data_IF_768979873530
#
_entry.id   IF_768979873530
#
_cell.length_a   1.000
_cell.length_b   1.000
_cell.length_c   1.000
_cell.angle_alpha   90.00
_cell.angle_beta   90.00
_cell.angle_gamma   90.00
#
_symmetry.space_group_name_H-M   'P 1'
#
loop_
_entity.id
_entity.type
_entity.pdbx_description
1 polymer ?
#
# COMPACT_ATOMS: atom_id res chain seq x y z
N UNK A 1 -14.10 -15.80 5.97
CA UNK A 1 -14.47 -14.24 6.06
C UNK A 1 -15.47 -14.45 5.38
N UNK A 2 -16.02 -12.85 5.46
CA UNK A 2 -17.16 -12.50 4.75
C UNK A 2 -16.76 -11.75 3.71
N UNK A 3 -17.22 -12.00 1.80
CA UNK A 3 -17.02 -10.94 1.24
C UNK A 3 -17.05 -9.79 1.13
N UNK A 4 -16.13 -9.05 0.60
CA UNK A 4 -16.21 -7.55 1.11
C UNK A 4 -15.90 -7.05 -0.66
N UNK A 5 -16.93 -6.77 -1.67
CA UNK A 5 -16.90 -6.29 -2.62
C UNK A 5 -16.72 -4.76 -2.63
N UNK A 6 -15.48 -4.64 -3.42
CA UNK A 6 -15.19 -2.88 -3.39
C UNK A 6 -14.92 -2.80 -4.84
N UNK A 7 -15.50 -3.01 -5.47
CA UNK A 7 -15.39 -2.95 -7.37
C UNK A 7 -15.90 -1.31 -7.32
N UNK A 8 -17.53 -1.54 -7.33
CA UNK A 8 -17.90 -0.04 -7.34
C UNK A 8 -17.28 0.46 -6.66
N UNK A 9 -16.20 1.08 -5.98
CA UNK A 9 -15.90 1.46 -4.95
C UNK A 9 -14.82 2.40 -6.11
N UNK A 10 -13.70 1.33 -6.45
CA UNK A 10 -12.29 1.54 -6.88
C UNK A 10 -13.16 2.49 -8.25
N UNK A 11 -14.03 1.67 -8.92
CA UNK A 11 -14.81 2.47 -10.32
C UNK A 11 -14.97 3.59 -10.18
N UNK A 12 -15.29 4.22 -8.82
CA UNK A 12 -15.94 5.85 -8.75
C UNK A 12 -14.87 6.34 -8.30
N UNK A 13 -14.04 6.00 -7.83
CA UNK A 13 -12.52 6.47 -7.88
C UNK A 13 -11.79 7.22 -8.47
N UNK A 14 -11.47 5.83 -9.47
CA UNK A 14 -10.65 5.80 -10.71
C UNK A 14 -11.38 7.03 -11.67
N UNK A 15 -12.33 6.83 -11.74
CA UNK A 15 -13.17 8.19 -13.17
C UNK A 15 -12.78 9.38 -12.59
N UNK A 16 -12.49 9.52 -11.39
CA UNK A 16 -12.30 10.94 -11.04
C UNK A 16 -10.83 11.35 -10.59
N UNK A 17 -9.89 10.64 -10.97
CA UNK A 17 -8.21 11.06 -10.30
C UNK A 17 -7.98 10.82 -11.90
N UNK A 18 -7.82 11.84 -12.43
CA UNK A 18 -7.59 11.67 -13.95
C UNK A 18 -5.81 11.39 -14.36
N UNK A 19 -5.20 11.40 -13.48
CA UNK A 19 -3.75 11.53 -13.53
C UNK A 19 -3.43 9.69 -13.68
N UNK A 20 -4.90 8.84 -13.32
CA UNK A 20 -4.44 7.63 -13.01
C UNK A 20 -4.43 7.05 -14.08
N UNK A 21 -3.21 5.93 -14.91
CA UNK A 21 -3.10 5.46 -16.05
C UNK A 21 -3.56 4.04 -15.90
N UNK A 22 -3.25 3.39 -14.74
CA UNK A 22 -3.38 1.96 -15.07
C UNK A 22 -4.10 1.56 -13.21
N UNK A 23 -5.29 0.86 -13.47
CA UNK A 23 -5.89 0.40 -11.80
C UNK A 23 -5.32 -1.29 -12.17
N UNK A 24 -4.11 -1.62 -11.17
CA UNK A 24 -4.54 -2.93 -10.58
C UNK A 24 -5.26 -3.65 -9.62
N UNK A 25 -5.84 -4.77 -10.28
CA UNK A 25 -6.50 -5.20 -9.20
C UNK A 25 -5.74 -6.64 -8.69
N UNK A 26 -5.57 -6.55 -7.44
CA UNK A 26 -5.19 -7.56 -6.82
C UNK A 26 -6.20 -8.78 -6.80
N UNK A 27 -5.95 -10.17 -6.83
CA UNK A 27 -6.91 -11.08 -6.34
C UNK A 27 -6.90 -12.02 -5.36
N UNK A 28 -8.38 -11.30 -4.88
CA UNK A 28 -8.67 -12.18 -3.50
C UNK A 28 -9.82 -13.01 -3.46
N UNK A 29 -10.90 -13.09 -4.46
CA UNK A 29 -11.83 -13.44 -4.45
C UNK A 29 -12.05 -14.38 -5.79
N UNK A 30 -10.51 -14.68 -6.16
CA UNK A 30 -10.82 -15.39 -7.56
C UNK A 30 -11.44 -14.54 -9.06
N UNK A 31 -12.08 -13.06 -8.85
CA UNK A 31 -12.80 -12.63 -9.73
C UNK A 31 -12.24 -11.16 -10.58
N UNK A 32 -10.69 -11.16 -10.05
CA UNK A 32 -10.11 -10.19 -10.54
C UNK A 32 -10.26 -9.91 -12.33
N UNK A 33 -10.13 -10.60 -12.61
CA UNK A 33 -10.43 -10.21 -14.38
C UNK A 33 -11.72 -10.01 -14.71
N UNK A 34 -12.60 -10.53 -14.00
CA UNK A 34 -14.22 -10.03 -14.47
C UNK A 34 -14.55 -8.79 -13.87
N UNK A 35 -13.71 -8.21 -12.57
CA UNK A 35 -14.16 -6.91 -12.07
C UNK A 35 -13.49 -6.42 -13.04
N UNK A 36 -11.90 -6.02 -13.64
CA UNK A 36 -11.44 -5.59 -14.37
C UNK A 36 -11.76 -4.77 -15.82
N UNK A 37 -12.80 -5.99 -16.44
CA UNK A 37 -13.24 -5.75 -17.72
C UNK A 37 -15.00 -4.45 -17.04
N UNK A 38 -14.93 -3.98 -15.70
CA UNK A 38 -16.11 -3.08 -15.20
C UNK A 38 -15.80 -1.51 -14.77
N UNK A 39 -14.49 -1.87 -14.97
CA UNK A 39 -13.88 -0.36 -14.52
C UNK A 39 -12.82 0.13 -15.63
N UNK A 40 -12.69 1.04 -15.97
CA UNK A 40 -11.47 2.14 -17.26
C UNK A 40 -10.71 2.02 -16.22
N UNK A 41 -9.45 1.77 -17.20
CA UNK A 41 -8.26 1.25 -16.93
C UNK A 41 -7.70 0.24 -15.82
N UNK A 42 -8.26 -0.98 -15.72
CA UNK A 42 -8.26 -2.07 -14.39
C UNK A 42 -7.40 -2.87 -15.80
N UNK A 43 -6.63 -3.81 -14.91
CA UNK A 43 -6.13 -4.94 -15.18
C UNK A 43 -5.61 -5.73 -13.79
N UNK A 44 -6.22 -7.36 -13.99
CA UNK A 44 -6.19 -8.28 -13.29
C UNK A 44 -4.56 -7.62 -12.70
N UNK A 45 -3.75 -8.15 -11.62
CA UNK A 45 -2.47 -8.36 -11.68
C UNK A 45 -1.68 -9.45 -12.26
N UNK A 46 -2.29 -10.58 -12.47
CA UNK A 46 -2.12 -11.41 -12.59
C UNK A 46 -1.78 -11.31 -14.04
N UNK A 47 -2.28 -10.65 -15.11
CA UNK A 47 -2.42 -10.17 -16.39
C UNK A 47 -1.46 -9.53 -16.21
N UNK A 48 -1.03 -8.42 -15.53
CA UNK A 48 -0.30 -7.43 -15.53
C UNK A 48 1.41 -7.50 -15.83
N UNK A 49 0.91 -8.74 -14.66
CA UNK A 49 2.56 -9.32 -14.23
C UNK A 49 3.19 -10.56 -15.22
N UNK A 50 2.24 -11.17 -15.88
CA UNK A 50 2.65 -11.69 -17.37
C UNK A 50 3.49 -11.83 -18.25
N UNK A 51 3.64 -10.29 -19.01
CA UNK A 51 4.67 -9.91 -19.64
C UNK A 51 6.00 -10.24 -19.24
N UNK A 52 6.19 -10.44 -17.87
CA UNK A 52 7.92 -10.21 -16.67
C UNK A 52 7.99 -11.80 -16.52
N UNK A 53 9.25 -11.31 -16.61
CA UNK A 53 9.99 -12.53 -16.38
C UNK A 53 10.92 -12.55 -14.88
N UNK A 54 10.54 -13.82 -14.00
CA UNK A 54 11.34 -13.42 -13.09
C UNK A 54 12.60 -13.29 -12.63
N UNK A 55 13.20 -12.29 -12.11
CA UNK A 55 14.62 -11.25 -12.00
C UNK A 55 14.65 -11.27 -10.50
N UNK A 56 16.37 -11.31 -10.16
CA UNK A 56 16.46 -10.64 -9.22
C UNK A 56 15.96 -9.38 -8.82
N UNK A 57 15.97 -8.41 -7.65
CA UNK A 57 15.25 -7.42 -7.43
C UNK A 57 16.78 -6.43 -6.97
N UNK A 58 16.15 -5.38 -7.74
CA UNK A 58 17.64 -4.29 -8.00
C UNK A 58 17.19 -3.25 -6.98
N UNK A 59 17.62 -2.60 -6.12
CA UNK A 59 17.54 -1.48 -4.83
C UNK A 59 18.07 -0.29 -5.29
N UNK A 60 17.48 0.95 -5.82
CA UNK A 60 17.93 2.05 -5.88
C UNK A 60 18.48 2.66 -4.63
N UNK A 61 20.06 3.31 -4.90
CA UNK A 61 20.41 4.17 -3.52
C UNK A 61 19.67 5.70 -3.63
N UNK A 62 19.07 5.80 -2.80
CA UNK A 62 18.25 7.23 -2.32
C UNK A 62 18.57 7.85 -1.31
N UNK A 63 18.34 9.37 -1.64
CA UNK A 63 19.22 10.51 -0.15
C UNK A 63 18.23 9.89 1.20
N UNK A 64 18.60 10.25 2.40
CA UNK A 64 18.04 9.64 3.51
C UNK A 64 16.82 10.60 3.66
N UNK A 65 16.32 11.67 2.81
CA UNK A 65 14.98 12.01 2.89
C UNK A 65 14.38 12.01 1.97
N UNK A 66 14.78 10.66 0.85
CA UNK A 66 13.59 10.24 0.12
C UNK A 66 12.47 10.01 0.62
N UNK A 67 10.81 10.26 -0.05
CA UNK A 67 10.01 9.97 0.31
C UNK A 67 9.72 8.71 0.22
N UNK A 68 8.95 7.66 1.71
CA UNK A 68 8.40 6.42 1.34
C UNK A 68 7.02 6.62 1.20
N UNK A 69 6.43 6.66 2.02
CA UNK A 69 5.04 6.97 2.24
C UNK A 69 4.12 8.44 2.18
N UNK A 70 3.13 8.56 2.27
CA UNK A 70 2.16 9.30 2.54
C UNK A 70 0.79 8.62 3.11
N UNK A 71 0.88 9.14 4.48
CA UNK A 71 -0.22 8.99 5.13
C UNK A 71 -1.22 10.21 5.54
N UNK A 72 -2.35 9.97 5.03
CA UNK A 72 -3.28 10.89 5.57
C UNK A 72 -4.31 10.98 6.86
N UNK A 73 -4.17 12.43 7.61
CA UNK A 73 -4.52 12.17 8.92
C UNK A 73 -5.93 12.89 8.68
N UNK A 74 -6.95 12.91 9.76
CA UNK A 74 -8.35 13.83 9.78
C UNK A 74 -7.99 14.95 9.68
N UNK A 75 -7.09 15.21 10.34
CA UNK A 75 -7.06 16.78 10.72
C UNK A 75 -8.28 17.18 12.00
N UNK A 76 -7.85 18.44 11.99
CA UNK A 76 -8.95 19.12 13.05
C UNK A 76 -10.05 20.24 12.47
N UNK A 77 -9.81 20.88 11.50
CA UNK A 77 -10.41 21.48 10.71
C UNK A 77 -10.82 21.79 8.95
N UNK A 78 -10.35 20.32 8.13
CA UNK A 78 -10.40 20.55 7.07
C UNK A 78 -10.00 19.04 6.20
N UNK A 79 -10.05 19.78 5.12
CA UNK A 79 -9.33 18.45 3.65
C UNK A 79 -7.83 17.56 4.96
N UNK A 80 -7.72 16.24 4.62
CA UNK A 80 -7.14 15.41 5.52
C UNK A 80 -5.63 15.86 4.97
N UNK A 81 -4.77 15.73 5.98
CA UNK A 81 -3.29 16.43 5.73
C UNK A 81 -2.89 15.17 5.38
N UNK A 82 -2.22 15.37 4.85
CA UNK A 82 -1.02 14.94 3.69
C UNK A 82 0.29 14.62 4.37
N UNK A 83 0.24 13.56 5.40
CA UNK A 83 2.16 13.41 5.92
C UNK A 83 2.78 12.86 5.48
N UNK A 84 4.19 13.26 4.73
CA UNK A 84 5.29 12.39 4.01
C UNK A 84 6.06 12.16 5.11
N UNK A 85 6.54 10.65 5.21
CA UNK A 85 7.35 10.17 5.40
C UNK A 85 9.39 9.89 4.76
N UNK A 86 10.37 9.91 5.59
CA UNK A 86 11.38 9.49 4.96
C UNK A 86 11.87 8.46 5.01
N UNK A 87 12.29 7.73 4.19
CA UNK A 87 12.88 6.25 4.08
C UNK A 87 13.75 5.97 5.22
N UNK A 88 14.82 7.13 5.46
CA UNK A 88 15.84 6.62 6.45
C UNK A 88 15.16 7.37 7.91
N UNK A 89 14.59 8.20 7.98
CA UNK A 89 13.52 8.76 9.20
C UNK A 89 13.05 7.63 9.42
N UNK A 90 11.99 6.71 9.06
CA UNK A 90 10.31 6.08 9.20
C UNK A 90 12.24 4.51 9.99
N UNK A 91 12.53 4.36 8.83
CA UNK A 91 13.80 3.07 9.49
C UNK A 91 14.08 3.30 10.50
N UNK A 92 14.83 4.03 10.71
CA UNK A 92 15.44 4.39 12.10
C UNK A 92 14.77 4.15 13.45
N UNK A 93 13.36 5.04 13.05
CA UNK A 93 12.17 5.22 13.66
C UNK A 93 11.81 3.68 14.23
N UNK A 94 11.82 2.68 13.25
CA UNK A 94 11.24 1.30 13.16
C UNK A 94 12.15 0.56 13.84
N UNK A 95 13.09 0.77 13.91
CA UNK A 95 14.42 -0.19 14.09
C UNK A 95 14.47 0.11 16.04
N UNK A 96 14.30 1.72 16.32
CA UNK A 96 14.43 2.08 17.76
C UNK A 96 13.23 1.99 18.05
N UNK A 97 11.80 1.96 17.68
CA UNK A 97 10.36 1.36 18.41
C UNK A 97 10.39 -0.42 18.64
N UNK A 98 10.72 -0.79 17.54
CA UNK A 98 10.88 -2.00 17.55
C UNK A 98 12.46 -3.05 18.59
N UNK A 99 12.98 -2.92 18.35
CA UNK A 99 14.22 -3.26 19.22
C UNK A 99 14.58 -2.72 20.50
N UNK A 100 14.08 -1.63 20.70
CA UNK A 100 14.26 -0.85 22.11
C UNK A 100 13.40 -0.50 23.29
N UNK A 101 12.08 -0.11 22.11
CA UNK A 101 10.79 0.02 23.31
C UNK A 101 10.11 -1.15 22.99
N UNK A 102 10.07 -2.32 22.59
CA UNK A 102 9.01 -3.35 22.09
C UNK A 102 9.87 -4.76 22.84
N UNK A 103 10.98 -4.78 22.45
CA UNK A 103 12.46 -5.49 22.88
C UNK A 103 12.38 -6.58 21.91
N UNK A 104 11.92 -6.58 20.58
CA UNK A 104 11.81 -7.51 19.10
C UNK A 104 13.56 -8.11 19.46
N UNK A 105 13.41 -9.20 19.45
CA UNK A 105 14.84 -9.70 18.86
C UNK A 105 14.42 -10.96 17.68
N UNK A 106 15.49 -11.43 17.55
CA UNK A 106 15.51 -12.60 15.87
C UNK A 106 14.99 -13.51 16.60
N UNK A 107 14.11 -14.38 15.97
CA UNK A 107 13.34 -15.78 16.25
C UNK A 107 11.83 -15.02 16.81
N UNK A 108 11.26 -14.13 17.32
CA UNK A 108 10.10 -13.37 17.50
C UNK A 108 9.78 -13.21 16.25
N UNK A 109 7.60 -13.33 17.32
CA UNK A 109 6.56 -13.20 16.08
C UNK A 109 5.77 -11.98 16.47
N UNK A 110 5.86 -11.39 15.70
CA UNK A 110 5.31 -9.79 15.96
C UNK A 110 3.75 -9.89 15.46
N UNK A 111 3.08 -9.69 15.78
CA UNK A 111 1.63 -9.31 15.54
C UNK A 111 0.84 -8.12 16.19
N UNK A 112 0.27 -7.35 15.10
CA UNK A 112 -0.68 -6.41 15.86
C UNK A 112 -1.81 -6.49 14.81
N UNK A 113 -2.89 -6.25 15.76
CA UNK A 113 -4.26 -6.19 15.87
C UNK A 113 -4.37 -4.69 14.23
N UNK A 114 -4.22 -4.60 13.23
CA UNK A 114 -4.71 -3.21 12.68
C UNK A 114 -4.91 -3.21 11.40
N UNK A 115 -5.55 -2.65 10.29
CA UNK A 115 -5.88 -2.21 8.96
C UNK A 115 -4.75 -1.57 8.63
N UNK A 116 -4.20 -1.81 7.15
CA UNK A 116 -3.61 -1.25 6.30
C UNK A 116 -3.26 0.43 6.02
N UNK A 117 -5.16 1.01 6.28
CA UNK A 117 -4.81 2.42 6.52
C UNK A 117 -3.97 3.06 7.87
N UNK A 118 -3.79 2.47 8.51
CA UNK A 118 -3.25 3.19 9.82
C UNK A 118 -2.13 3.10 9.48
N UNK A 119 -1.38 3.91 11.00
CA UNK A 119 0.12 3.73 10.76
C UNK A 119 0.84 2.90 11.15
N UNK A 120 -0.59 1.55 12.25
CA UNK A 120 0.41 0.99 12.74
C UNK A 120 0.15 -0.56 12.03
N UNK A 121 0.23 -0.52 11.04
CA UNK A 121 0.33 -1.72 9.63
C UNK A 121 1.87 -1.14 9.03
N UNK A 122 2.27 -0.01 9.14
CA UNK A 122 3.08 0.68 8.31
C UNK A 122 5.03 -0.10 9.10
#
# INVERSE_FOLDING_TARGET
GKAIEVADKVKAVAARIGSVRTVLLVDYLGTSADVADTIDKAVAMEEALSPFAVRPVTFERLPFSHPLYILFSSGTTGIPKCIVHSAGGTLIQHVKEHRLHAGLGDGDRFFYFTTCGWMMWN
#
